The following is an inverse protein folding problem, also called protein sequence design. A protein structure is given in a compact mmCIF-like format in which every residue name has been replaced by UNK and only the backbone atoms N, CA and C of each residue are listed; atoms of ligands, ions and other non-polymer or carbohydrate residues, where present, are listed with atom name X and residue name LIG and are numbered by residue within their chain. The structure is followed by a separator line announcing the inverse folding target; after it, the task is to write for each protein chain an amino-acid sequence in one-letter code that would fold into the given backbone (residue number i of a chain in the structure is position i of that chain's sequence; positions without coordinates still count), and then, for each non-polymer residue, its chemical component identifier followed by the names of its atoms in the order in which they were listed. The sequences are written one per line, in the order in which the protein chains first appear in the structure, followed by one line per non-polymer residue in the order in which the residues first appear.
data_IF_140299036922
#
_entry.id   IF_140299036922
#
_cell.length_a   1.000
_cell.length_b   1.000
_cell.length_c   1.000
_cell.angle_alpha   90.00
_cell.angle_beta   90.00
_cell.angle_gamma   90.00
#
_symmetry.space_group_name_H-M   'P 1'
#
loop_
_entity.id
_entity.type
_entity.pdbx_description
1 polymer ?
#
# COMPACT_ATOMS: atom_id res chain seq x y z
N UNK A 1 17.27 31.11 -21.39
CA UNK A 1 17.11 29.67 -21.74
C UNK A 1 16.98 29.14 -20.74
N UNK A 2 15.02 29.11 -19.88
CA UNK A 2 15.13 28.61 -18.66
C UNK A 2 14.82 27.08 -18.95
N UNK A 3 15.95 26.19 -18.16
CA UNK A 3 15.03 24.96 -18.65
C UNK A 3 14.31 24.27 -17.20
N UNK A 4 13.31 24.71 -17.41
CA UNK A 4 12.09 24.33 -16.83
C UNK A 4 12.03 22.38 -16.62
N UNK A 5 13.08 22.26 -15.66
CA UNK A 5 13.36 20.87 -14.78
C UNK A 5 11.86 20.77 -14.41
N UNK A 6 10.90 20.27 -15.17
CA UNK A 6 9.73 19.16 -14.79
C UNK A 6 10.56 17.94 -14.04
N UNK A 7 10.07 18.23 -13.08
CA UNK A 7 10.46 16.94 -11.99
C UNK A 7 9.38 16.16 -12.44
N UNK A 8 9.29 15.27 -13.46
CA UNK A 8 8.15 14.06 -14.08
C UNK A 8 8.01 13.81 -12.80
N UNK A 9 6.99 14.04 -11.90
CA UNK A 9 6.10 13.35 -10.77
C UNK A 9 6.10 11.31 -11.32
N UNK A 10 7.17 11.19 -11.35
CA UNK A 10 7.21 9.64 -12.13
C UNK A 10 6.42 8.99 -10.68
N UNK A 11 5.09 8.64 -10.90
CA UNK A 11 3.85 8.46 -10.14
C UNK A 11 4.97 6.83 -9.74
N UNK A 12 4.66 6.78 -8.77
CA UNK A 12 4.73 5.01 -8.00
C UNK A 12 4.14 4.02 -8.85
N UNK A 13 4.88 3.13 -9.59
CA UNK A 13 4.49 2.03 -9.82
C UNK A 13 4.27 0.55 -9.20
N UNK A 14 2.85 0.62 -8.51
CA UNK A 14 2.24 -0.58 -7.84
C UNK A 14 1.67 -1.63 -8.58
N UNK A 15 2.70 -3.10 -8.68
CA UNK A 15 2.45 -4.20 -9.06
C UNK A 15 1.18 -4.97 -8.38
N UNK A 16 0.45 -5.65 -8.52
CA UNK A 16 -0.52 -6.74 -7.80
C UNK A 16 0.01 -7.89 -8.23
N UNK A 17 0.43 -8.59 -7.54
CA UNK A 17 0.85 -10.27 -8.02
C UNK A 17 -0.36 -10.97 -8.09
N UNK A 18 -0.27 -12.31 -8.79
CA UNK A 18 -1.95 -12.67 -9.39
C UNK A 18 -2.79 -12.89 -8.33
N UNK A 19 -1.94 -13.50 -6.79
CA UNK A 19 -2.72 -13.72 -6.12
C UNK A 19 -3.77 -12.45 -5.49
N UNK A 20 -2.68 -11.17 -5.13
CA UNK A 20 -3.27 -9.68 -4.86
C UNK A 20 -4.18 -9.60 -6.01
N UNK A 21 -4.61 -10.33 -7.31
CA UNK A 21 -5.18 -9.47 -8.25
C UNK A 21 -6.99 -10.63 -7.94
N UNK A 22 -6.28 -11.74 -7.76
CA UNK A 22 -8.01 -12.09 -7.29
C UNK A 22 -8.25 -12.32 -6.33
N UNK A 23 -7.45 -11.52 -4.73
CA UNK A 23 -8.05 -11.63 -3.85
C UNK A 23 -8.57 -10.05 -3.31
N UNK A 24 -8.14 -9.17 -4.17
CA UNK A 24 -9.13 -7.95 -4.51
C UNK A 24 -10.24 -7.63 -4.81
N UNK A 25 -11.28 -7.13 -3.80
CA UNK A 25 -12.76 -7.21 -5.01
C UNK A 25 -12.84 -6.27 -5.72
N UNK A 26 -13.92 -6.50 -6.73
CA UNK A 26 -13.77 -5.46 -7.46
C UNK A 26 -14.02 -4.19 -7.41
N UNK A 27 -14.75 -3.84 -6.41
CA UNK A 27 -15.35 -2.56 -5.67
C UNK A 27 -14.85 -1.91 -4.60
N UNK A 28 -13.09 -3.03 -4.38
CA UNK A 28 -12.16 -2.46 -3.27
C UNK A 28 -10.53 -1.84 -3.84
N UNK A 29 -10.38 -1.23 -3.54
CA UNK A 29 -8.80 -0.41 -3.94
C UNK A 29 -8.01 -0.57 -2.82
N UNK A 30 -6.62 -0.61 -2.70
CA UNK A 30 -5.64 -1.03 -2.39
C UNK A 30 -5.44 0.76 -1.35
N UNK A 31 -4.96 0.70 -0.60
CA UNK A 31 -5.03 1.95 0.00
C UNK A 31 -3.18 2.06 0.68
N UNK A 32 -2.50 2.94 0.77
CA UNK A 32 -1.60 3.17 1.50
C UNK A 32 -1.42 4.25 2.06
N UNK A 33 -1.68 4.03 3.35
CA UNK A 33 -1.94 4.97 4.72
C UNK A 33 -0.90 5.32 5.61
N UNK A 34 -0.46 6.71 6.09
CA UNK A 34 0.21 6.54 7.12
C UNK A 34 -0.15 6.72 8.02
N UNK A 35 -1.94 6.95 8.59
CA UNK A 35 -2.41 7.38 9.91
C UNK A 35 -2.23 6.24 10.17
N UNK A 36 -1.45 6.77 11.89
CA UNK A 36 -1.52 6.04 13.33
C UNK A 36 -2.99 5.88 13.36
N UNK A 37 -3.58 5.33 12.92
CA UNK A 37 -5.00 5.58 13.48
C UNK A 37 -5.63 3.75 13.76
N UNK A 38 -5.38 3.18 14.88
CA UNK A 38 -5.72 2.62 15.49
C UNK A 38 -7.11 1.66 14.77
N UNK A 39 -7.51 1.40 13.30
CA UNK A 39 -8.46 0.87 13.43
C UNK A 39 -7.70 -0.41 12.75
N UNK A 40 -8.30 -1.67 13.72
CA UNK A 40 -7.09 -3.35 13.91
C UNK A 40 -6.65 -3.89 12.71
N UNK A 41 -5.44 -3.50 12.08
CA UNK A 41 -4.58 -4.06 11.14
C UNK A 41 -4.91 -5.74 11.11
N UNK A 42 -5.87 -6.52 11.52
CA UNK A 42 -6.03 -7.70 11.40
C UNK A 42 -5.91 -8.58 9.93
N UNK A 43 -6.28 -7.45 9.04
CA UNK A 43 -6.46 -8.24 7.70
C UNK A 43 -5.12 -7.50 6.90
N UNK A 44 -5.24 -7.02 7.35
CA UNK A 44 -3.77 -5.42 6.63
C UNK A 44 -2.13 -5.87 6.29
N UNK A 45 -1.64 -6.88 7.32
CA UNK A 45 -0.54 -7.55 7.13
C UNK A 45 0.63 -6.36 7.56
N UNK A 46 0.80 -5.65 6.72
CA UNK A 46 1.18 -4.19 6.74
C UNK A 46 0.49 -3.04 7.73
N UNK A 47 1.12 -2.41 8.63
CA UNK A 47 0.11 -1.25 9.20
C UNK A 47 -0.31 -0.08 8.68
N UNK A 48 0.67 0.18 7.42
CA UNK A 48 0.14 1.32 6.12
C UNK A 48 -0.64 0.75 4.92
N UNK A 49 -1.02 -0.56 4.48
CA UNK A 49 -1.58 -0.85 3.89
C UNK A 49 -2.88 -1.76 4.08
N UNK A 50 -4.12 -1.34 3.54
CA UNK A 50 -5.10 -1.53 3.83
C UNK A 50 -6.09 -1.67 2.19
N UNK A 51 -7.34 -2.53 2.85
CA UNK A 51 -8.13 -2.75 1.46
C UNK A 51 -9.62 -1.27 1.59
N UNK A 52 -10.08 -0.48 0.77
CA UNK A 52 -11.40 0.38 1.20
C UNK A 52 -12.37 0.14 -0.05
N UNK A 53 -13.57 0.30 0.32
CA UNK A 53 -14.17 0.83 -0.81
C UNK A 53 -13.94 1.58 -1.64
N UNK A 54 -14.33 1.29 -2.99
CA UNK A 54 -14.08 2.35 -4.01
C UNK A 54 -15.01 3.66 -3.85
N UNK A 55 -15.76 3.19 -3.77
CA UNK A 55 -17.06 4.45 -3.22
C UNK A 55 -16.67 4.99 -2.30
N UNK A 56 -15.72 4.76 -1.10
CA UNK A 56 -15.10 5.56 -0.20
C UNK A 56 -14.20 6.36 -0.57
N UNK A 57 -13.31 5.89 -1.25
CA UNK A 57 -11.71 6.03 -1.56
C UNK A 57 -11.79 7.29 -2.64
N UNK A 58 -13.19 7.22 -4.05
CA UNK A 58 -13.42 8.29 -5.25
C UNK A 58 -13.90 9.04 -4.38
N UNK A 59 -15.05 9.14 -3.63
CA UNK A 59 -15.50 9.80 -2.57
C UNK A 59 -14.61 10.75 -1.57
N UNK A 60 -13.43 10.39 -1.09
CA UNK A 60 -12.72 11.35 -0.54
C UNK A 60 -11.37 11.82 -1.65
N UNK A 61 -11.70 13.43 -1.82
CA UNK A 61 -10.49 14.10 -2.60
C UNK A 61 -9.00 14.01 -2.18
N UNK A 62 -9.02 13.84 -0.88
CA UNK A 62 -7.93 13.73 -0.32
C UNK A 62 -6.67 12.45 -0.71
N UNK A 63 -6.91 11.56 -1.14
CA UNK A 63 -6.07 10.44 -1.59
C UNK A 63 -6.26 10.58 -2.95
N UNK A 64 -4.02 10.43 -3.16
CA UNK A 64 -3.47 10.65 -4.90
C UNK A 64 -3.80 9.17 -5.13
N UNK A 65 -4.02 9.36 -6.95
CA UNK A 65 -3.89 8.14 -7.27
C UNK A 65 -2.73 7.75 -7.55
N UNK A 66 -2.64 6.19 -7.75
CA UNK A 66 -1.23 5.71 -7.78
C UNK A 66 -0.84 5.40 -9.40
N UNK A 67 -0.13 5.08 -9.77
CA UNK A 67 0.31 4.25 -11.39
C UNK A 67 0.09 2.57 -10.92
N UNK A 68 -1.09 2.00 -11.27
CA UNK A 68 -1.36 0.35 -10.99
C UNK A 68 -1.30 -0.42 -12.11
N UNK A 69 -0.87 -1.78 -12.05
CA UNK A 69 -1.01 -2.71 -13.01
C UNK A 69 -1.51 -3.89 -11.50
N UNK A 70 -3.40 -4.08 -11.87
CA UNK A 70 -3.81 -3.61 -13.40
C UNK A 70 -4.54 -1.86 -12.68
N UNK A 71 -4.66 -1.23 -13.56
CA UNK A 71 -4.56 0.26 -13.22
C UNK A 71 -6.05 0.68 -12.15
N UNK A 72 -6.18 1.46 -11.83
CA UNK A 72 -7.06 1.94 -10.91
C UNK A 72 -7.57 1.42 -9.70
N UNK A 73 -6.29 0.07 -9.49
CA UNK A 73 -6.43 -0.79 -8.09
C UNK A 73 -5.43 -0.42 -7.06
N UNK A 74 -5.19 0.95 -6.86
CA UNK A 74 -4.45 1.39 -5.56
C UNK A 74 -4.61 3.27 -5.67
N UNK A 75 -4.52 3.96 -4.17
CA UNK A 75 -4.58 5.25 -4.24
C UNK A 75 -3.56 5.25 -2.86
N UNK A 76 -2.97 6.44 -2.34
CA UNK A 76 -2.50 6.87 -1.15
C UNK A 76 -2.62 7.89 -0.66
N UNK A 77 -2.96 8.37 0.57
CA UNK A 77 -2.53 9.10 1.48
C UNK A 77 -1.84 10.50 1.12
N UNK A 78 -1.73 11.45 1.42
CA UNK A 78 -0.69 12.44 0.92
C UNK A 78 0.25 12.16 1.46
N UNK A 79 0.23 11.93 3.37
CA UNK A 79 1.46 11.71 3.73
C UNK A 79 2.12 10.66 3.54
N UNK A 80 1.24 9.65 2.99
CA UNK A 80 2.19 8.11 1.91
C UNK A 80 2.49 8.21 1.22
N UNK A 81 2.30 9.01 -0.10
CA UNK A 81 2.60 9.17 -1.54
C UNK A 81 4.35 9.84 -1.64
N UNK A 82 4.70 10.69 -1.20
CA UNK A 82 6.21 10.92 -0.65
C UNK A 82 7.34 9.73 -0.54
N UNK A 83 6.50 8.70 0.03
CA UNK A 83 6.95 7.38 0.56
C UNK A 83 7.20 5.76 -0.95
N UNK A 84 6.24 6.69 -1.38
CA UNK A 84 5.79 5.66 -3.14
C UNK A 84 6.36 6.19 -4.29
N UNK A 85 6.33 7.81 -4.11
CA UNK A 85 6.70 8.53 -5.81
C UNK A 85 8.20 7.91 -5.85
N UNK A 86 8.09 7.34 -7.41
CA UNK A 86 9.43 6.80 -8.19
C UNK A 86 9.71 5.62 -7.44
N UNK A 87 9.29 4.86 -7.05
CA UNK A 87 9.62 3.01 -6.73
C UNK A 87 8.56 2.45 -7.08
N UNK A 88 9.06 1.27 -8.08
CA UNK A 88 8.09 0.12 -7.97
C UNK A 88 8.24 -0.59 -7.27
N UNK A 89 6.85 -0.57 -6.69
CA UNK A 89 6.51 -1.43 -5.39
C UNK A 89 5.32 -2.68 -5.74
N UNK A 90 5.92 -4.15 -5.64
CA UNK A 90 4.78 -5.26 -5.41
C UNK A 90 4.06 -5.42 -4.31
N UNK A 91 2.56 -5.54 -4.60
CA UNK A 91 1.66 -6.13 -3.49
C UNK A 91 1.49 -7.44 -3.95
N UNK A 92 1.34 -8.16 -2.77
CA UNK A 92 1.26 -9.85 -2.84
C UNK A 92 -0.23 -9.64 -1.54
N UNK A 93 -0.89 -10.72 -2.05
CA UNK A 93 -1.60 -11.20 -0.81
C UNK A 93 -1.44 -12.92 -0.11
N UNK A 94 -1.46 -12.77 0.65
CA UNK A 94 -1.84 -14.58 1.35
C UNK A 94 -3.13 -14.49 1.83
N UNK A 95 -3.96 -15.74 2.09
CA UNK A 95 -5.08 -16.16 2.73
C UNK A 95 -4.45 -17.22 3.78
N UNK A 96 -5.09 -16.79 4.99
CA UNK A 96 -4.71 -17.77 5.97
C UNK A 96 -6.11 -17.75 7.09
N UNK A 97 -7.35 -18.53 7.37
CA UNK A 97 -7.87 -18.53 8.08
C UNK A 97 -9.04 -18.03 7.56
N UNK A 98 -9.40 -17.87 5.78
CA UNK A 98 -10.39 -17.06 5.31
C UNK A 98 -10.17 -15.80 5.86
N UNK A 99 -9.08 -15.18 6.23
CA UNK A 99 -8.89 -13.95 5.97
C UNK A 99 -7.89 -13.54 4.70
N UNK A 100 -7.98 -12.43 4.50
CA UNK A 100 -6.83 -11.80 3.13
C UNK A 100 -6.16 -11.45 4.03
N UNK A 101 -4.74 -11.11 3.54
CA UNK A 101 -3.27 -10.79 4.23
C UNK A 101 -3.27 -10.02 3.37
N UNK A 102 -2.74 -8.84 2.75
CA UNK A 102 -2.12 -7.92 1.53
C UNK A 102 -0.62 -7.14 2.73
N UNK A 103 -0.10 -7.68 1.24
CA UNK A 103 1.51 -6.98 1.88
C UNK A 103 2.35 -6.36 1.06
N UNK A 104 3.54 -5.55 1.22
CA UNK A 104 3.97 -4.53 0.20
C UNK A 104 5.49 -5.08 -0.26
N UNK A 105 6.27 -5.39 -0.83
CA UNK A 105 7.75 -5.27 -0.92
C UNK A 105 8.64 -4.02 -0.41
N UNK A 106 7.77 -3.03 0.18
CA UNK A 106 8.32 -1.66 0.50
C UNK A 106 9.51 -2.06 1.35
N UNK A 107 10.43 -1.11 1.14
CA UNK A 107 11.49 -1.46 1.84
C UNK A 107 11.73 -0.93 3.82
N UNK A 108 11.73 -1.64 4.52
CA UNK A 108 11.49 -1.65 5.74
C UNK A 108 11.87 -0.35 6.36
N UNK A 109 13.03 -0.16 6.03
CA UNK A 109 14.05 1.19 5.99
C UNK A 109 13.62 2.67 5.36
N UNK A 110 12.63 2.60 4.87
CA UNK A 110 11.85 3.57 4.49
C UNK A 110 11.10 4.42 6.04
N UNK A 111 11.21 4.40 7.18
CA UNK A 111 11.38 5.04 8.56
C UNK A 111 10.32 4.13 9.15
N UNK A 112 10.24 3.06 8.64
CA UNK A 112 9.26 1.72 9.24
C UNK A 112 9.89 1.27 10.45
N UNK A 113 11.00 0.42 10.17
CA UNK A 113 11.84 -0.25 11.23
C UNK A 113 11.69 0.43 12.66
N UNK A 114 11.53 1.65 12.53
CA UNK A 114 11.89 1.89 14.31
C UNK A 114 10.66 1.58 15.46
N UNK A 115 9.71 1.20 14.82
CA UNK A 115 8.22 1.38 15.32
C UNK A 115 8.12 -0.29 15.74
N UNK A 116 8.66 -1.28 14.59
CA UNK A 116 8.19 -2.49 14.60
C UNK A 116 8.95 -3.85 15.26
N UNK A 117 10.02 -3.44 15.44
CA UNK A 117 10.87 -4.03 15.94
C UNK A 117 10.27 -4.33 17.45
N UNK A 118 9.55 -5.29 17.81
CA UNK A 118 9.12 -5.98 18.38
C UNK A 118 8.56 -7.64 18.41
N UNK A 119 9.78 -8.51 17.79
CA UNK A 119 10.13 -9.78 18.21
C UNK A 119 9.10 -10.47 17.39
N UNK A 120 9.36 -11.39 16.75
CA UNK A 120 9.28 -12.83 16.35
C UNK A 120 10.16 -13.47 16.93
N UNK A 121 9.81 -13.95 18.15
CA UNK A 121 10.99 -14.69 18.87
C UNK A 121 10.49 -16.34 17.95
N UNK A 122 10.64 -16.95 16.82
CA UNK A 122 10.67 -18.44 16.88
C UNK A 122 11.06 -18.81 17.48
N UNK A 123 9.84 -19.84 18.69
CA UNK A 123 10.40 -20.72 19.48
C UNK A 123 10.39 -22.01 18.73
N UNK A 124 11.58 -23.18 18.38
CA UNK A 124 11.27 -24.22 18.34
C UNK A 124 12.64 -24.87 17.69
N UNK A 125 13.61 -26.17 18.15
CA UNK A 125 13.52 -26.72 19.18
C UNK A 125 14.95 -26.73 19.77
#
# INVERSE_FOLDING_TARGET
MSVDSAHEDVPALIRLTGRACTALRADEMIVFDWAGLGLCCGCAGQPWLRTAPRAVTRGYRGFRPLDTDPPDSAVAHPRAYPYLVGRAIAVDCRRRFGLRRFSCDLPPDVGLAGLSSGAIRDGGS
#
